data_IF_571695991188
#
_entry.id   IF_571695991188
#
_cell.length_a   1.000
_cell.length_b   1.000
_cell.length_c   1.000
_cell.angle_alpha   90.00
_cell.angle_beta   90.00
_cell.angle_gamma   90.00
#
_symmetry.space_group_name_H-M   'P 1'
#
loop_
_entity.id
_entity.type
_entity.pdbx_description
1 polymer ?
#
# COMPACT_ATOMS: atom_id res chain seq x y z
N UNK A 1 24.48 -22.75 6.24
CA UNK A 1 23.67 -22.16 6.22
C UNK A 1 22.93 -22.13 4.96
N UNK A 2 21.32 -22.86 5.14
CA UNK A 2 20.35 -23.34 4.20
C UNK A 2 19.99 -22.04 3.51
N UNK A 3 20.18 -21.56 2.30
CA UNK A 3 19.22 -20.54 1.99
C UNK A 3 18.31 -20.41 1.17
N UNK A 4 16.71 -20.57 1.52
CA UNK A 4 15.52 -20.40 1.15
C UNK A 4 15.39 -20.43 -0.05
N UNK A 5 14.87 -21.53 -0.92
CA UNK A 5 14.51 -21.32 -2.41
C UNK A 5 13.56 -20.42 -2.69
N UNK A 6 14.08 -19.49 -3.65
CA UNK A 6 13.48 -17.88 -4.63
C UNK A 6 12.11 -17.95 -4.52
N UNK A 7 11.59 -19.13 -4.96
CA UNK A 7 9.85 -19.71 -5.05
C UNK A 7 9.57 -18.98 -3.32
N UNK A 8 10.01 -19.64 -2.48
CA UNK A 8 9.56 -19.89 -1.06
C UNK A 8 9.52 -18.22 -0.60
N UNK A 9 10.59 -17.23 -0.54
CA UNK A 9 10.63 -15.99 -0.60
C UNK A 9 9.87 -15.03 -1.30
N UNK A 10 9.31 -15.19 -2.43
CA UNK A 10 8.15 -15.09 -3.24
C UNK A 10 6.72 -15.15 -2.88
N UNK A 11 6.44 -15.88 -2.04
CA UNK A 11 5.36 -16.36 -1.61
C UNK A 11 5.33 -16.08 0.19
N UNK A 12 6.30 -15.99 0.78
CA UNK A 12 5.97 -15.61 1.72
C UNK A 12 5.30 -14.81 2.42
N UNK A 13 4.73 -13.40 1.99
CA UNK A 13 3.79 -13.00 2.48
C UNK A 13 2.42 -12.95 1.94
N UNK A 14 2.25 -14.23 1.16
CA UNK A 14 0.52 -14.51 1.15
C UNK A 14 0.16 -15.20 2.14
N UNK A 15 1.13 -15.93 3.03
CA UNK A 15 0.38 -16.34 4.18
C UNK A 15 0.18 -15.49 5.40
N UNK A 16 1.13 -14.76 5.35
CA UNK A 16 0.67 -13.38 6.15
C UNK A 16 -0.70 -12.72 5.66
N UNK A 17 -0.50 -12.48 4.34
CA UNK A 17 -1.79 -11.83 3.96
C UNK A 17 -3.26 -12.86 4.31
N UNK A 18 -2.89 -14.06 4.52
CA UNK A 18 -4.22 -14.66 4.51
C UNK A 18 -4.52 -14.89 6.40
N UNK A 19 -3.51 -14.65 6.77
CA UNK A 19 -3.95 -14.41 8.27
C UNK A 19 -4.55 -13.11 8.39
N UNK A 20 -4.10 -12.00 8.03
CA UNK A 20 -4.81 -10.35 8.27
C UNK A 20 -5.64 -10.67 7.52
N UNK A 21 -6.23 -10.96 6.49
CA UNK A 21 -7.82 -11.53 6.13
C UNK A 21 -8.94 -11.24 6.84
N UNK A 22 -8.05 -12.29 7.62
CA UNK A 22 -9.19 -13.45 8.66
C UNK A 22 -9.03 -12.52 9.85
N UNK A 23 -8.01 -12.25 10.63
CA UNK A 23 -8.11 -11.47 11.74
C UNK A 23 -7.98 -10.20 11.83
N UNK A 24 -7.42 -9.15 11.30
CA UNK A 24 -7.32 -8.04 10.97
C UNK A 24 -7.40 -6.84 9.21
N UNK A 25 -8.32 -7.49 9.07
CA UNK A 25 -8.56 -7.16 7.60
C UNK A 25 -8.46 -5.47 6.88
N UNK A 26 -8.48 -4.52 7.89
CA UNK A 26 -8.40 -3.37 8.26
C UNK A 26 -7.37 -3.09 9.31
N UNK A 27 -5.83 -2.79 8.98
CA UNK A 27 -5.15 -2.60 10.25
C UNK A 27 -4.31 -1.46 10.16
N UNK A 28 -4.12 -0.77 11.32
CA UNK A 28 -3.48 0.58 10.98
C UNK A 28 -1.91 0.25 11.30
N UNK A 29 -1.19 0.59 10.73
CA UNK A 29 0.52 0.01 10.83
C UNK A 29 0.94 1.51 11.39
N UNK A 30 1.13 1.83 12.60
CA UNK A 30 1.35 3.08 13.48
C UNK A 30 3.11 2.95 13.04
N UNK A 31 3.80 2.35 12.76
CA UNK A 31 5.02 2.86 12.09
C UNK A 31 5.33 3.41 11.04
N UNK A 32 4.23 2.72 9.88
CA UNK A 32 4.45 3.57 8.76
C UNK A 32 3.03 4.60 8.40
N UNK A 33 2.10 5.01 9.76
CA UNK A 33 1.53 6.02 9.98
C UNK A 33 0.04 5.38 8.52
N UNK A 34 -0.31 4.26 7.93
CA UNK A 34 -1.07 4.10 6.87
C UNK A 34 -1.68 2.69 7.28
N UNK A 35 -2.96 2.62 6.03
CA UNK A 35 -3.91 1.55 6.47
C UNK A 35 -3.88 0.58 5.57
N UNK A 36 -3.26 -0.90 6.25
CA UNK A 36 -3.71 -2.04 4.85
C UNK A 36 -5.11 -2.41 5.14
N UNK A 37 -5.60 -2.33 3.89
CA UNK A 37 -6.77 -3.52 3.03
C UNK A 37 -6.25 -4.69 2.91
N UNK A 38 -6.58 -6.17 3.43
CA UNK A 38 -6.64 -7.21 2.85
C UNK A 38 -7.73 -7.62 1.81
N UNK A 39 -8.52 -7.75 2.05
CA UNK A 39 -9.98 -8.23 1.41
C UNK A 39 -10.09 -7.48 0.08
N UNK A 40 -10.45 -8.14 -1.12
CA UNK A 40 -10.57 -7.56 -2.19
C UNK A 40 -11.67 -6.71 -2.34
N UNK A 41 -12.91 -7.01 -1.63
CA UNK A 41 -14.31 -5.54 -1.53
C UNK A 41 -13.18 -4.54 -1.26
N UNK A 42 -13.15 -4.63 0.18
CA UNK A 42 -12.22 -3.12 0.69
C UNK A 42 -11.47 -2.23 -0.38
N UNK A 43 -10.41 -2.99 -1.24
CA UNK A 43 -9.51 -2.92 -1.91
C UNK A 43 -10.35 -2.09 -3.23
N UNK A 44 -11.40 -3.14 -3.71
CA UNK A 44 -11.82 -2.59 -4.93
C UNK A 44 -12.79 -1.03 -4.47
N UNK A 45 -13.39 -1.04 -3.26
CA UNK A 45 -13.84 -0.07 -3.10
C UNK A 45 -13.28 1.04 -3.35
N UNK A 46 -11.59 1.09 -2.65
CA UNK A 46 -10.95 2.29 -2.22
C UNK A 46 -10.77 2.76 -3.80
N UNK A 47 -10.21 1.92 -4.67
CA UNK A 47 -9.89 2.13 -6.05
C UNK A 47 -10.65 2.98 -6.84
N UNK A 48 -12.27 2.43 -6.29
CA UNK A 48 -13.17 3.17 -7.06
C UNK A 48 -13.85 4.28 -6.74
N UNK A 49 -13.70 4.44 -5.56
CA UNK A 49 -13.99 6.14 -4.66
C UNK A 49 -13.24 6.79 -4.98
N UNK A 50 -12.79 7.52 -5.62
CA UNK A 50 -11.39 8.35 -5.70
C UNK A 50 -11.97 9.76 -5.11
N UNK A 51 -13.51 9.77 -4.90
CA UNK A 51 -14.03 11.14 -4.34
C UNK A 51 -13.05 10.75 -2.89
N UNK A 52 -13.92 10.22 -2.09
CA UNK A 52 -13.36 9.79 -1.03
C UNK A 52 -11.52 9.40 -1.01
N UNK A 53 -11.14 8.60 -1.46
CA UNK A 53 -9.81 8.18 -1.54
C UNK A 53 -8.83 8.56 -2.78
N UNK A 54 -8.22 9.81 -2.61
CA UNK A 54 -7.31 10.31 -3.40
C UNK A 54 -6.62 10.01 -3.89
N UNK A 55 -6.15 9.67 -5.17
CA UNK A 55 -4.69 9.71 -5.30
C UNK A 55 -3.57 10.20 -5.53
N UNK A 56 -4.24 11.98 -4.81
CA UNK A 56 -2.63 12.97 -4.60
C UNK A 56 -2.17 12.47 -3.73
N UNK A 57 -0.78 12.20 -3.94
CA UNK A 57 0.38 12.01 -3.47
C UNK A 57 0.85 12.82 -2.73
N UNK A 58 0.64 14.66 -3.01
CA UNK A 58 1.48 15.17 -2.72
C UNK A 58 1.26 15.45 -0.54
N UNK A 59 0.01 15.29 -0.57
CA UNK A 59 -0.52 15.37 1.00
C UNK A 59 0.35 14.68 1.82
N UNK A 60 1.02 13.32 1.19
CA UNK A 60 1.62 12.33 2.06
C UNK A 60 3.19 12.27 1.56
N UNK A 61 3.42 13.27 0.44
CA UNK A 61 4.89 13.17 0.33
C UNK A 61 5.67 14.56 1.61
N UNK A 62 6.82 14.28 1.77
CA UNK A 62 7.62 15.17 2.46
C UNK A 62 7.64 16.70 1.27
N UNK A 63 7.82 18.08 1.69
CA UNK A 63 7.89 18.98 0.58
C UNK A 63 8.72 18.78 -0.36
N UNK A 64 9.79 18.71 0.03
CA UNK A 64 11.32 18.23 -0.48
C UNK A 64 10.89 16.98 -1.65
N UNK A 65 10.17 16.15 -1.55
CA UNK A 65 9.83 15.49 -2.81
C UNK A 65 8.67 15.56 -3.50
N UNK A 66 8.08 16.21 -4.03
CA UNK A 66 7.38 16.63 -4.29
C UNK A 66 7.17 17.28 -5.67
N UNK A 67 8.45 17.35 -5.46
CA UNK A 67 8.90 18.09 -7.11
C UNK A 67 10.40 17.17 -7.46
N UNK A 68 10.52 16.23 -6.94
CA UNK A 68 11.72 15.24 -6.97
C UNK A 68 12.17 14.38 -8.07
N UNK A 69 10.53 14.10 -8.88
CA UNK A 69 10.50 13.51 -9.86
C UNK A 69 10.30 13.92 -11.45
N UNK A 70 10.71 13.98 -12.39
CA UNK A 70 9.83 14.72 -13.70
C UNK A 70 8.37 13.97 -13.40
N UNK A 71 8.18 12.65 -13.02
CA UNK A 71 6.67 12.32 -12.82
C UNK A 71 5.72 13.00 -11.92
N UNK A 72 6.61 13.85 -10.90
CA UNK A 72 5.21 14.23 -9.74
C UNK A 72 5.39 15.68 -10.13
N UNK A 73 6.24 16.36 -11.10
CA UNK A 73 6.34 18.01 -11.44
C UNK A 73 5.80 18.41 -12.42
N UNK A 74 5.35 16.96 -13.52
CA UNK A 74 4.47 16.69 -14.55
C UNK A 74 2.91 16.65 -14.74
N UNK A 75 2.52 16.29 -13.46
CA UNK A 75 1.29 16.25 -12.68
C UNK A 75 0.53 17.43 -13.02
N UNK A 76 -0.22 18.02 -13.71
CA UNK A 76 -0.92 19.53 -13.66
C UNK A 76 -1.84 19.43 -12.57
N UNK A 77 -1.60 20.16 -11.32
CA UNK A 77 -2.47 20.43 -10.41
C UNK A 77 -3.37 21.61 -10.48
#
# INVERSE_FOLDING_TARGET
>A
MQTKPKRELLTASYDWYRQMRETQPVFFDQKMQTWHLFRYDDVARVLSDHATFSSNESSFLPPEYRNATPISSSLLR
#
